data_IF_180594591704
#
_entry.id   IF_180594591704
#
_cell.length_a   1.000
_cell.length_b   1.000
_cell.length_c   1.000
_cell.angle_alpha   90.00
_cell.angle_beta   90.00
_cell.angle_gamma   90.00
#
_symmetry.space_group_name_H-M   'P 1'
#
loop_
_entity.id
_entity.type
_entity.pdbx_description
1 polymer ?
#
# COMPACT_ATOMS: atom_id res chain seq x y z
N UNK A 1 12.67 38.96 25.30
CA UNK A 1 11.70 37.63 25.61
C UNK A 1 11.65 36.97 26.95
N UNK A 2 10.89 37.33 28.07
CA UNK A 2 10.97 36.53 29.06
C UNK A 2 10.91 35.44 29.28
N UNK A 3 10.98 34.73 30.54
CA UNK A 3 10.76 33.19 30.49
C UNK A 3 9.48 32.59 30.25
N UNK A 4 8.40 33.30 30.32
CA UNK A 4 7.04 32.83 30.28
C UNK A 4 6.50 33.04 28.90
N UNK A 5 7.23 33.83 28.28
CA UNK A 5 7.14 33.87 26.88
C UNK A 5 7.79 32.62 26.00
N UNK A 6 9.04 32.12 26.51
CA UNK A 6 9.71 31.67 26.13
C UNK A 6 9.23 29.88 26.07
N UNK A 7 8.66 29.42 27.43
CA UNK A 7 7.39 28.64 27.72
C UNK A 7 5.83 28.54 27.17
N UNK A 8 5.73 29.68 26.47
CA UNK A 8 4.44 29.26 25.95
C UNK A 8 4.88 29.18 24.76
N UNK A 9 5.46 29.67 24.23
CA UNK A 9 6.44 29.48 22.73
C UNK A 9 6.79 27.82 22.48
N UNK A 10 7.58 27.62 23.32
CA UNK A 10 8.16 25.99 23.65
C UNK A 10 6.88 25.51 23.86
N UNK A 11 6.08 25.59 24.32
CA UNK A 11 4.51 24.85 24.65
C UNK A 11 3.51 24.46 23.21
N UNK A 12 3.76 25.76 22.29
CA UNK A 12 2.92 26.30 21.35
C UNK A 12 3.56 25.38 20.23
N UNK A 13 5.19 25.53 19.98
CA UNK A 13 5.98 24.20 18.87
C UNK A 13 5.91 23.15 18.90
N UNK A 14 6.13 22.80 20.16
CA UNK A 14 5.93 21.21 21.33
C UNK A 14 4.33 20.86 20.71
N UNK A 15 3.56 21.16 20.92
CA UNK A 15 1.96 21.21 20.72
C UNK A 15 1.58 20.77 18.76
N UNK A 16 2.08 22.16 18.68
CA UNK A 16 2.12 21.77 16.94
C UNK A 16 2.77 20.94 16.21
N UNK A 17 4.22 20.18 16.71
CA UNK A 17 5.31 19.36 16.61
C UNK A 17 4.68 17.95 16.46
N UNK A 18 3.91 17.65 18.09
CA UNK A 18 3.05 16.64 18.01
C UNK A 18 2.06 16.61 17.45
N UNK A 19 1.23 17.16 17.17
CA UNK A 19 -0.16 17.15 16.38
C UNK A 19 0.59 16.97 15.22
N UNK A 20 1.73 17.01 14.24
CA UNK A 20 1.82 16.51 13.23
C UNK A 20 2.51 15.36 13.51
N UNK A 21 3.14 14.85 14.79
CA UNK A 21 3.16 13.32 14.86
C UNK A 21 2.28 12.69 15.50
N UNK A 22 0.96 12.78 15.76
CA UNK A 22 0.10 12.58 16.40
C UNK A 22 -1.83 12.52 15.28
N UNK A 23 -0.86 13.09 14.10
CA UNK A 23 -2.03 13.03 12.63
C UNK A 23 -2.40 11.38 12.58
N UNK A 24 -3.83 11.27 13.01
CA UNK A 24 -4.22 9.46 12.81
C UNK A 24 -4.57 9.23 11.35
N UNK A 25 -3.78 8.47 11.20
CA UNK A 25 -3.95 8.24 9.75
C UNK A 25 -5.49 7.72 9.09
N UNK A 26 -5.57 7.88 7.96
CA UNK A 26 -6.96 8.52 7.66
C UNK A 26 -7.44 7.10 7.28
N UNK A 27 -8.66 6.98 7.78
CA UNK A 27 -9.61 5.53 7.93
C UNK A 27 -10.33 5.61 6.59
N UNK A 28 -10.59 4.66 5.59
CA UNK A 28 -11.34 4.55 4.76
C UNK A 28 -12.61 3.44 4.77
N UNK A 29 -13.38 4.48 6.05
CA UNK A 29 -14.97 3.44 6.22
C UNK A 29 -15.78 3.15 5.24
N UNK A 30 -15.77 4.23 3.94
CA UNK A 30 -16.75 3.82 3.24
C UNK A 30 -15.81 2.95 1.78
N UNK A 31 -14.63 2.57 1.74
CA UNK A 31 -14.12 2.11 0.55
C UNK A 31 -14.38 0.15 0.33
N UNK A 32 -14.06 -0.30 -0.43
CA UNK A 32 -14.73 -1.65 -1.05
C UNK A 32 -13.17 -2.09 -1.26
N UNK A 33 -13.03 -3.38 -1.05
CA UNK A 33 -11.48 -4.18 -1.27
C UNK A 33 -11.97 -4.96 -2.66
N UNK A 34 -11.34 -4.90 -3.58
CA UNK A 34 -11.79 -6.10 -4.65
C UNK A 34 -9.95 -6.95 -5.02
N UNK A 35 -10.20 -8.14 -4.85
CA UNK A 35 -8.99 -8.71 -5.24
C UNK A 35 -8.54 -9.46 -6.85
N UNK A 36 -7.44 -9.30 -7.05
CA UNK A 36 -7.07 -9.90 -8.60
C UNK A 36 -5.93 -10.67 -8.37
N UNK A 37 -6.15 -11.53 -9.49
CA UNK A 37 -5.08 -12.50 -10.33
C UNK A 37 -4.69 -11.66 -11.71
N UNK A 38 -3.50 -11.96 -12.18
CA UNK A 38 -3.71 -11.96 -13.74
C UNK A 38 -2.55 -13.39 -13.97
N UNK A 39 -3.43 -13.81 -15.13
CA UNK A 39 -2.49 -14.92 -15.62
C UNK A 39 -1.97 -14.75 -16.65
N UNK A 40 -0.60 -14.98 -16.99
CA UNK A 40 0.08 -14.87 -17.90
C UNK A 40 0.41 -16.10 -18.18
N UNK A 41 1.01 -16.00 -19.95
CA UNK A 41 1.35 -17.54 -20.80
C UNK A 41 2.80 -17.73 -19.85
N UNK A 42 3.21 -18.84 -20.41
CA UNK A 42 4.36 -19.51 -19.41
C UNK A 42 5.69 -18.67 -19.76
N UNK A 43 5.66 -17.75 -21.18
CA UNK A 43 6.93 -16.86 -20.86
C UNK A 43 6.55 -15.22 -20.42
N UNK A 44 5.52 -15.39 -19.98
CA UNK A 44 4.91 -14.12 -19.49
C UNK A 44 4.77 -12.56 -20.18
N UNK A 45 4.58 -12.74 -21.23
CA UNK A 45 4.51 -12.02 -22.54
C UNK A 45 3.08 -11.88 -22.95
N UNK A 46 2.19 -12.91 -22.41
CA UNK A 46 0.77 -12.43 -23.12
C UNK A 46 -0.19 -12.71 -21.56
N UNK A 47 -1.10 -11.55 -21.16
CA UNK A 47 -1.87 -12.06 -20.50
C UNK A 47 -3.17 -12.88 -21.03
N UNK A 48 -3.74 -13.98 -20.43
CA UNK A 48 -4.71 -15.09 -20.55
C UNK A 48 -6.01 -14.47 -20.25
N UNK A 49 -5.71 -14.05 -18.91
CA UNK A 49 -7.42 -13.82 -17.97
C UNK A 49 -6.77 -12.53 -16.88
N UNK A 50 -7.63 -11.64 -16.87
CA UNK A 50 -8.05 -10.96 -15.71
C UNK A 50 -9.01 -11.42 -14.79
N UNK A 51 -8.65 -11.67 -13.08
CA UNK A 51 -9.96 -12.26 -12.56
C UNK A 51 -10.02 -11.45 -11.49
N UNK A 52 -10.89 -10.30 -11.00
CA UNK A 52 -11.76 -9.76 -10.10
C UNK A 52 -12.52 -10.36 -9.31
N UNK A 53 -12.10 -10.67 -7.81
CA UNK A 53 -13.26 -10.91 -7.17
C UNK A 53 -13.07 -9.65 -6.07
N UNK A 54 -14.76 -9.80 -5.46
CA UNK A 54 -15.04 -8.94 -3.90
C UNK A 54 -15.85 -9.89 -3.26
N UNK A 55 -16.11 -9.34 -1.96
CA UNK A 55 -16.55 -10.21 -1.03
C UNK A 55 -17.85 -9.09 -0.69
N UNK A 56 -19.29 -9.87 -0.12
CA UNK A 56 -20.38 -9.65 0.11
C UNK A 56 -20.68 -10.62 1.51
N UNK A 57 -20.65 -10.03 3.01
CA UNK A 57 -20.43 -10.99 3.72
C UNK A 57 -19.37 -12.30 3.57
N UNK A 58 -20.13 -13.52 3.62
CA UNK A 58 -19.11 -14.40 3.28
C UNK A 58 -19.23 -14.71 1.93
N UNK A 59 -20.09 -14.32 0.76
CA UNK A 59 -20.22 -14.67 -0.81
C UNK A 59 -18.82 -14.16 -1.89
N UNK A 60 -18.78 -15.13 -2.19
CA UNK A 60 -17.53 -14.77 -3.04
C UNK A 60 -18.34 -14.64 -4.45
N UNK A 61 -17.86 -13.24 -5.05
CA UNK A 61 -18.61 -12.16 -6.40
C UNK A 61 -17.33 -12.70 -6.77
N UNK A 62 -17.18 -13.04 -8.18
CA UNK A 62 -15.82 -13.49 -9.40
C UNK A 62 -16.27 -13.13 -10.33
N UNK A 63 -15.29 -12.11 -11.51
CA UNK A 63 -15.38 -11.99 -12.69
C UNK A 63 -14.47 -12.11 -13.26
N UNK A 64 -14.25 -12.68 -14.52
CA UNK A 64 -13.33 -13.13 -15.51
C UNK A 64 -13.35 -12.20 -16.46
N UNK A 65 -12.22 -11.90 -16.94
CA UNK A 65 -12.20 -10.93 -18.10
C UNK A 65 -11.16 -11.37 -19.07
N UNK A 66 -11.20 -11.61 -20.24
CA UNK A 66 -10.14 -12.03 -21.33
C UNK A 66 -9.57 -10.78 -21.90
N UNK A 67 -8.59 -10.89 -21.88
CA UNK A 67 -7.76 -9.32 -22.32
C UNK A 67 -7.32 -9.35 -24.23
N UNK A 68 -8.33 -9.34 -24.93
CA UNK A 68 -7.95 -9.31 -26.42
C UNK A 68 -6.75 -7.99 -26.92
N UNK A 69 -5.71 -8.13 -27.34
CA UNK A 69 -4.71 -7.45 -27.21
C UNK A 69 -3.79 -7.22 -26.41
N UNK A 70 -4.11 -8.39 -25.16
CA UNK A 70 -3.07 -8.57 -24.31
C UNK A 70 -2.72 -7.00 -23.01
N UNK A 71 -3.52 -5.93 -23.62
CA UNK A 71 -3.46 -5.01 -22.56
C UNK A 71 -4.85 -4.24 -22.33
N UNK A 72 -4.66 -3.69 -20.82
CA UNK A 72 -5.94 -2.71 -20.50
C UNK A 72 -5.66 -1.81 -19.55
N UNK A 73 -6.26 -0.53 -19.94
CA UNK A 73 -6.05 0.80 -20.10
C UNK A 73 -6.95 1.05 -18.31
N UNK A 74 -6.35 2.30 -18.00
CA UNK A 74 -6.92 2.58 -16.28
C UNK A 74 -8.27 2.66 -16.28
N UNK A 75 -9.09 2.90 -17.86
CA UNK A 75 -10.91 3.35 -17.66
C UNK A 75 -11.26 2.00 -17.78
N UNK A 76 -10.25 0.76 -18.68
CA UNK A 76 -11.10 -0.29 -18.94
C UNK A 76 -11.49 -1.65 -17.55
N UNK A 77 -10.12 -1.25 -16.92
CA UNK A 77 -9.98 -1.31 -15.51
C UNK A 77 -10.59 -1.48 -14.79
N UNK A 78 -11.43 -0.03 -14.36
CA UNK A 78 -12.65 1.02 -13.44
C UNK A 78 -13.83 0.30 -14.43
N UNK A 79 -13.84 0.16 -15.48
CA UNK A 79 -15.03 -0.16 -16.32
C UNK A 79 -15.31 -1.86 -15.61
N UNK A 80 -14.31 -2.92 -15.48
CA UNK A 80 -14.23 -4.38 -14.90
C UNK A 80 -14.92 -3.84 -13.73
N UNK A 81 -14.34 -3.34 -13.07
CA UNK A 81 -14.40 -3.17 -11.24
C UNK A 81 -16.14 -2.50 -11.09
N UNK A 82 -16.68 -1.86 -12.07
CA UNK A 82 -17.61 -1.43 -11.85
C UNK A 82 -18.90 -2.38 -11.82
N UNK A 83 -18.77 -3.04 -12.87
CA UNK A 83 -19.61 -4.10 -12.96
C UNK A 83 -19.52 -5.38 -12.38
N UNK A 84 -18.23 -5.49 -12.07
CA UNK A 84 -18.12 -6.71 -10.77
C UNK A 84 -18.95 -6.57 -9.72
N UNK A 85 -18.74 -4.73 -9.39
CA UNK A 85 -19.25 -4.06 -7.99
C UNK A 85 -20.99 -4.02 -7.99
N UNK A 86 -21.24 -3.65 -9.44
CA UNK A 86 -22.61 -3.73 -9.64
C UNK A 86 -23.61 -5.33 -9.68
N UNK A 87 -22.69 -5.80 -10.22
CA UNK A 87 -23.52 -7.22 -9.93
C UNK A 87 -23.19 -8.07 -8.69
N UNK A 88 -22.61 -7.28 -7.62
CA UNK A 88 -22.10 -8.28 -6.38
C UNK A 88 -23.34 -7.04 -5.31
N UNK A 89 -24.19 -5.65 -5.86
CA UNK A 89 -24.51 -4.93 -5.25
C UNK A 89 -23.31 -4.53 -3.85
N UNK A 90 -22.17 -4.68 -4.16
CA UNK A 90 -21.07 -3.92 -3.64
C UNK A 90 -20.67 -2.50 -3.36
N UNK A 91 -21.14 -1.59 -4.42
CA UNK A 91 -20.98 -0.24 -4.98
C UNK A 91 -20.41 0.37 -3.66
N UNK A 92 -19.12 1.13 -3.64
CA UNK A 92 -18.97 1.80 -2.47
C UNK A 92 -19.27 3.14 -2.19
N UNK A 93 -20.23 3.50 -1.21
CA UNK A 93 -20.83 5.20 -1.02
C UNK A 93 -20.01 5.99 -1.12
N UNK A 94 -20.34 7.14 -2.12
CA UNK A 94 -19.65 8.07 -2.46
C UNK A 94 -19.72 9.10 -1.02
N UNK A 95 -17.85 9.51 -0.94
CA UNK A 95 -17.59 10.23 -0.09
C UNK A 95 -17.39 11.78 -0.99
N UNK A 96 -18.19 12.86 -0.46
CA UNK A 96 -18.04 14.02 -1.12
C UNK A 96 -18.24 13.78 -2.85
N UNK A 97 -18.96 12.93 -3.48
CA UNK A 97 -19.14 12.75 -4.64
C UNK A 97 -17.59 11.73 -5.00
N UNK A 98 -17.19 10.92 -4.43
CA UNK A 98 -16.18 10.35 -4.97
C UNK A 98 -16.48 9.20 -4.50
N UNK A 99 -15.99 7.68 -4.89
CA UNK A 99 -16.29 6.19 -4.52
C UNK A 99 -15.03 5.96 -4.73
N UNK A 100 -14.51 5.04 -3.61
CA UNK A 100 -13.29 4.77 -3.69
C UNK A 100 -13.07 3.16 -3.71
N UNK A 101 -12.36 2.38 -4.43
CA UNK A 101 -12.15 1.09 -4.51
C UNK A 101 -10.21 0.89 -4.40
N UNK A 102 -9.73 -0.15 -3.52
CA UNK A 102 -8.45 -0.99 -3.51
C UNK A 102 -8.39 -2.02 -4.25
N UNK A 103 -7.45 -1.87 -5.08
CA UNK A 103 -7.83 -3.41 -5.80
C UNK A 103 -5.89 -3.76 -5.69
N UNK A 104 -6.45 -5.19 -4.63
CA UNK A 104 -5.38 -5.73 -4.05
C UNK A 104 -4.79 -7.18 -4.55
N UNK A 105 -3.70 -7.19 -4.84
CA UNK A 105 -3.24 -8.00 -5.64
C UNK A 105 -1.99 -8.70 -5.07
N UNK A 106 -1.60 -9.84 -5.30
CA UNK A 106 -0.01 -10.77 -4.39
C UNK A 106 1.28 -9.76 -5.01
N UNK A 107 0.82 -9.64 -6.10
CA UNK A 107 2.34 -9.02 -7.42
C UNK A 107 1.97 -7.94 -7.87
N UNK A 108 2.21 -6.72 -7.25
CA UNK A 108 1.98 -5.30 -8.33
C UNK A 108 2.14 -5.21 -9.62
N UNK A 109 3.07 -5.72 -10.23
CA UNK A 109 4.11 -5.79 -11.46
C UNK A 109 2.94 -6.49 -12.08
N UNK A 110 2.52 -7.21 -11.70
CA UNK A 110 1.64 -8.43 -12.51
C UNK A 110 0.43 -7.97 -13.07
N UNK A 111 0.01 -7.02 -12.23
CA UNK A 111 -1.41 -6.09 -12.78
C UNK A 111 -0.75 -4.69 -13.47
N UNK A 112 0.25 -4.19 -13.18
CA UNK A 112 0.73 -2.98 -13.63
C UNK A 112 1.83 -3.02 -15.12
N UNK A 113 1.60 -4.33 -15.38
CA UNK A 113 2.17 -5.05 -16.88
C UNK A 113 0.78 -4.79 -17.45
N UNK A 114 -0.27 -4.74 -17.32
CA UNK A 114 -1.45 -4.92 -18.39
C UNK A 114 -1.52 -3.13 -19.11
N UNK A 115 -0.81 -2.58 -18.26
CA UNK A 115 -0.89 -1.00 -18.93
C UNK A 115 -0.24 -0.84 -19.92
N UNK A 116 -0.51 0.01 -20.70
CA UNK A 116 0.51 0.38 -21.99
C UNK A 116 1.78 1.49 -21.34
N UNK A 117 1.29 2.13 -20.33
CA UNK A 117 2.13 3.15 -19.70
C UNK A 117 1.22 2.93 -18.40
N UNK A 118 2.32 2.19 -17.37
CA UNK A 118 1.50 2.19 -15.75
C UNK A 118 1.87 3.25 -15.14
N UNK A 119 3.26 4.12 -15.54
CA UNK A 119 3.97 5.03 -15.23
C UNK A 119 2.65 6.80 -15.19
N UNK A 120 1.71 6.51 -16.23
CA UNK A 120 1.05 7.69 -16.89
C UNK A 120 -0.76 7.25 -16.44
N UNK A 121 -1.03 6.23 -16.51
CA UNK A 121 -2.04 6.01 -16.41
C UNK A 121 -2.51 5.24 -14.64
N UNK A 122 -1.28 4.39 -13.95
CA UNK A 122 -1.45 4.08 -13.03
C UNK A 122 -0.85 4.83 -11.49
N UNK A 123 0.11 5.79 -12.19
CA UNK A 123 0.98 6.50 -11.12
C UNK A 123 1.57 5.66 -10.20
N UNK A 124 2.26 4.87 -10.57
CA UNK A 124 3.17 3.71 -9.89
C UNK A 124 4.02 4.67 -8.31
N UNK A 125 3.77 3.87 -7.71
CA UNK A 125 4.69 4.26 -6.37
C UNK A 125 5.45 3.03 -5.56
N UNK A 126 6.59 2.98 -6.09
CA UNK A 126 7.63 1.80 -5.86
C UNK A 126 7.65 2.29 -4.44
N UNK A 127 7.44 0.89 -3.74
CA UNK A 127 8.19 1.26 -2.12
C UNK A 127 8.67 -0.15 -1.88
N UNK A 128 9.93 0.13 -1.91
CA UNK A 128 11.40 -1.00 -1.97
C UNK A 128 10.52 -2.35 -3.30
N UNK A 129 10.17 -3.61 -2.88
CA UNK A 129 10.08 -4.57 -3.81
C UNK A 129 8.37 -4.47 -3.99
N UNK A 130 7.76 -3.69 -3.58
CA UNK A 130 6.23 -3.76 -3.37
C UNK A 130 6.07 -2.50 -4.23
N UNK A 131 4.88 -2.84 -5.51
CA UNK A 131 4.57 -1.83 -6.45
C UNK A 131 3.09 -1.14 -6.14
N UNK A 132 2.76 -0.19 -5.62
CA UNK A 132 1.36 0.43 -5.22
C UNK A 132 1.13 1.36 -6.58
N UNK A 133 -0.52 1.71 -6.74
CA UNK A 133 -0.42 2.41 -7.68
C UNK A 133 -1.62 3.22 -7.05
N UNK A 134 -2.43 4.02 -8.08
CA UNK A 134 -2.93 5.12 -8.21
C UNK A 134 -3.72 5.55 -9.84
N UNK A 135 -4.90 4.58 -10.05
CA UNK A 135 -5.38 5.10 -11.29
C UNK A 135 -5.72 7.05 -11.23
N UNK A 136 -5.66 7.95 -12.19
CA UNK A 136 -6.42 8.96 -12.37
C UNK A 136 -7.75 9.10 -11.91
N UNK A 137 -8.17 9.34 -10.96
CA UNK A 137 -9.55 9.81 -10.83
C UNK A 137 -10.32 10.05 -12.07
N UNK A 138 -11.24 9.34 -12.42
CA UNK A 138 -12.38 9.14 -13.33
C UNK A 138 -13.47 9.43 -13.63
N UNK A 139 -14.58 10.36 -14.49
CA UNK A 139 -15.39 10.26 -13.89
C UNK A 139 -16.27 9.38 -15.10
N UNK A 140 -17.32 8.97 -13.95
CA UNK A 140 -18.77 8.44 -14.86
C UNK A 140 -20.38 8.81 -14.78
N UNK A 141 -21.06 8.32 -15.25
CA UNK A 141 -22.00 8.36 -15.01
C UNK A 141 -22.83 8.34 -13.80
N UNK A 142 -22.39 7.80 -12.71
CA UNK A 142 -22.34 7.26 -11.02
C UNK A 142 -21.74 7.77 -10.13
N UNK A 143 -20.69 8.91 -10.80
CA UNK A 143 -19.90 9.51 -9.92
C UNK A 143 -17.90 9.84 -10.12
N UNK A 144 -17.71 10.32 -9.53
CA UNK A 144 -16.37 9.99 -9.60
C UNK A 144 -15.56 9.17 -8.89
N UNK A 145 -14.37 7.87 -9.68
CA UNK A 145 -13.80 7.19 -9.16
C UNK A 145 -12.18 7.05 -8.45
N UNK A 146 -12.17 6.78 -7.77
CA UNK A 146 -11.00 6.75 -7.19
C UNK A 146 -9.91 5.37 -6.75
N UNK A 147 -9.53 4.63 -7.83
CA UNK A 147 -9.00 3.15 -7.63
C UNK A 147 -7.51 3.36 -7.73
N UNK A 148 -7.15 3.06 -6.41
CA UNK A 148 -5.90 2.58 -5.66
C UNK A 148 -5.31 0.99 -5.55
N UNK A 149 -4.26 0.86 -6.19
CA UNK A 149 -3.47 -0.48 -6.35
C UNK A 149 -2.61 -1.05 -5.51
N UNK A 150 -3.13 -1.72 -4.42
CA UNK A 150 -2.55 -2.01 -3.27
C UNK A 150 -1.65 -3.70 -3.36
N UNK A 151 -0.55 -3.54 -3.63
CA UNK A 151 0.58 -4.75 -3.53
C UNK A 151 0.84 -5.34 -1.99
N UNK A 152 0.33 -6.79 -2.15
CA UNK A 152 0.77 -7.46 -0.79
C UNK A 152 1.29 -7.43 -0.49
N UNK A 153 2.80 -7.87 -1.52
CA UNK A 153 4.20 -7.62 -1.08
C UNK A 153 4.72 -6.44 -0.09
N UNK A 154 3.95 -5.18 0.08
CA UNK A 154 4.06 -4.45 1.03
C UNK A 154 3.99 -4.79 2.03
N UNK A 155 2.86 -5.56 2.51
CA UNK A 155 2.50 -5.94 3.72
C UNK A 155 3.28 -7.31 4.37
N UNK A 156 3.51 -8.63 3.38
CA UNK A 156 3.96 -9.71 3.19
C UNK A 156 5.34 -9.84 2.47
N UNK A 157 6.37 -9.10 2.90
CA UNK A 157 7.22 -9.43 2.01
C UNK A 157 7.86 -11.11 1.93
N UNK A 158 8.24 -10.91 0.97
CA UNK A 158 8.46 -12.35 0.59
C UNK A 158 7.80 -13.65 0.48
N UNK A 159 6.61 -13.38 1.52
CA UNK A 159 5.70 -14.68 1.22
C UNK A 159 5.48 -14.97 0.10
N UNK A 160 5.03 -16.78 -0.06
CA UNK A 160 4.39 -16.60 -1.42
C UNK A 160 3.11 -17.02 -1.29
N UNK A 161 2.00 -16.82 -1.91
CA UNK A 161 0.83 -16.62 -2.24
C UNK A 161 0.30 -18.16 -1.57
N UNK A 162 0.97 -18.75 -2.12
CA UNK A 162 0.99 -20.63 -1.11
C UNK A 162 0.65 -20.59 0.57
N UNK A 163 2.01 -19.30 0.91
CA UNK A 163 1.48 -19.71 2.60
C UNK A 163 0.88 -18.90 2.80
N UNK A 164 0.10 -17.72 2.03
CA UNK A 164 -0.64 -16.45 2.45
C UNK A 164 -2.27 -17.52 2.47
N UNK A 165 -1.93 -18.54 1.75
CA UNK A 165 -3.75 -19.11 1.40
C UNK A 165 -4.10 -19.93 2.24
N UNK A 166 -2.43 -20.92 3.21
CA UNK A 166 -2.91 -21.50 4.06
C UNK A 166 -2.99 -20.74 5.13
N UNK A 167 -2.28 -19.12 5.43
CA UNK A 167 -2.68 -18.43 6.52
C UNK A 167 -4.42 -18.13 7.09
N UNK A 168 -4.95 -18.01 5.52
CA UNK A 168 -6.60 -17.73 5.32
C UNK A 168 -7.00 -19.00 5.40
N UNK A 169 -6.69 -20.30 5.05
CA UNK A 169 -7.48 -21.48 5.50
C UNK A 169 -8.20 -22.10 4.34
N UNK A 170 -7.79 -21.11 2.98
CA UNK A 170 -7.76 -21.41 1.50
C UNK A 170 -7.02 -21.72 0.69
N UNK A 171 -6.16 -23.12 0.96
CA UNK A 171 -5.68 -23.44 0.21
C UNK A 171 -5.37 -23.10 -1.79
N UNK A 172 -4.34 -23.19 -2.12
CA UNK A 172 -4.66 -23.01 -3.40
C UNK A 172 -4.72 -24.20 -4.06
N UNK A 173 -5.62 -23.63 -5.50
CA UNK A 173 -5.79 -24.66 -6.31
C UNK A 173 -4.81 -25.05 -7.24
N UNK A 174 -4.47 -26.07 -6.94
CA UNK A 174 -3.28 -27.26 -7.97
C UNK A 174 -3.13 -26.81 -9.28
N UNK A 175 -2.21 -26.33 -10.02
CA UNK A 175 -2.55 -26.42 -11.16
C UNK A 175 -0.98 -26.59 -11.55
N UNK A 176 -1.03 -27.88 -12.28
CA UNK A 176 0.38 -28.15 -13.20
C UNK A 176 1.06 -27.49 -13.76
N UNK A 177 1.92 -26.49 -13.56
CA UNK A 177 2.84 -25.42 -15.11
C UNK A 177 3.22 -26.43 -15.46
N UNK A 178 3.85 -26.55 -16.96
CA UNK A 178 3.46 -24.50 -17.58
C UNK A 178 2.47 -24.67 -18.32
N UNK A 179 1.01 -25.02 -18.50
CA UNK A 179 0.09 -25.87 -19.44
C UNK A 179 -0.62 -24.30 -19.36
N UNK A 180 -0.91 -23.40 -18.70
CA UNK A 180 -1.49 -22.19 -18.68
C UNK A 180 -2.35 -22.02 -19.99
N UNK A 181 -1.63 -22.10 -21.12
CA UNK A 181 -1.96 -21.70 -22.70
C UNK A 181 -3.15 -22.62 -23.03
N UNK A 182 -2.62 -23.96 -22.87
CA UNK A 182 -3.00 -25.42 -23.29
C UNK A 182 -4.76 -25.14 -22.26
N UNK A 183 -3.96 -25.00 -20.50
CA UNK A 183 -5.28 -24.84 -19.94
C UNK A 183 -6.54 -23.53 -20.07
N UNK A 184 -6.57 -22.59 -20.67
CA UNK A 184 -6.90 -22.00 -21.67
C UNK A 184 -8.09 -22.33 -22.49
N UNK A 185 -7.36 -23.37 -23.30
CA UNK A 185 -7.62 -23.72 -24.48
C UNK A 185 -8.76 -25.14 -24.67
N UNK A 186 -8.20 -25.92 -23.58
CA UNK A 186 -9.28 -26.93 -23.07
C UNK A 186 -9.88 -27.36 -22.04
N UNK A 187 -9.24 -26.37 -20.40
CA UNK A 187 -9.91 -25.81 -19.53
C UNK A 187 -10.77 -24.91 -18.73
N UNK A 188 -10.79 -24.12 -19.79
CA UNK A 188 -11.13 -22.69 -19.57
C UNK A 188 -11.62 -22.33 -17.50
N UNK A 189 -12.91 -23.24 -17.50
CA UNK A 189 -13.26 -23.32 -15.94
C UNK A 189 -12.06 -23.73 -14.93
N UNK A 190 -11.55 -24.79 -15.37
CA UNK A 190 -10.38 -24.48 -14.02
C UNK A 190 -9.57 -23.57 -14.17
N UNK A 191 -8.64 -22.98 -14.81
CA UNK A 191 -8.38 -21.66 -14.86
C UNK A 191 -8.88 -20.64 -14.44
N UNK A 192 -9.84 -20.47 -14.63
CA UNK A 192 -10.98 -19.20 -13.91
C UNK A 192 -11.16 -19.96 -12.71
N UNK A 193 -11.28 -21.07 -12.00
CA UNK A 193 -11.15 -21.57 -10.55
C UNK A 193 -10.47 -20.90 -9.78
N UNK A 194 -8.85 -21.64 -10.92
CA UNK A 194 -7.85 -20.96 -9.83
C UNK A 194 -7.26 -19.54 -9.65
N UNK A 195 -7.40 -19.18 -10.65
CA UNK A 195 -7.83 -17.43 -10.80
C UNK A 195 -8.49 -16.77 -10.00
N UNK A 196 -9.75 -17.59 -9.39
CA UNK A 196 -10.64 -16.78 -8.59
C UNK A 196 -10.10 -17.43 -7.04
N UNK A 197 -9.56 -18.94 -7.08
CA UNK A 197 -8.87 -19.15 -5.63
C UNK A 197 -7.76 -17.89 -5.31
N UNK A 198 -6.59 -17.52 -6.42
CA UNK A 198 -5.70 -16.32 -5.90
C UNK A 198 -6.21 -14.75 -5.81
N UNK A 199 -7.38 -14.69 -5.93
CA UNK A 199 -7.90 -13.54 -6.20
C UNK A 199 -8.46 -13.65 -4.91
N UNK A 200 -9.17 -14.63 -4.65
CA UNK A 200 -10.06 -14.46 -3.41
C UNK A 200 -8.86 -14.37 -2.11
N UNK A 201 -7.88 -14.98 -2.12
CA UNK A 201 -7.00 -15.47 -1.26
C UNK A 201 -6.37 -13.93 -1.20
N UNK A 202 -5.36 -13.41 -2.26
CA UNK A 202 -4.90 -11.98 -1.65
C UNK A 202 -6.24 -10.67 -0.63
N UNK A 203 -7.63 -11.18 -1.47
CA UNK A 203 -8.46 -10.10 -1.13
C UNK A 203 -8.84 -10.27 0.61
N UNK A 204 -8.74 -11.61 1.21
CA UNK A 204 -9.28 -12.07 2.50
C UNK A 204 -7.89 -11.93 3.20
N UNK A 205 -6.75 -12.34 2.43
CA UNK A 205 -5.24 -12.14 3.42
C UNK A 205 -5.17 -9.97 3.83
N UNK A 206 -5.90 -9.23 2.93
CA UNK A 206 -5.68 -8.08 3.18
C UNK A 206 -6.80 -7.82 3.66
N UNK A 207 -8.22 -8.47 4.21
CA UNK A 207 -9.05 -7.78 4.66
C UNK A 207 -8.95 -8.13 6.16
N UNK A 208 -8.14 -9.55 6.36
CA UNK A 208 -8.16 -10.14 7.61
C UNK A 208 -6.64 -9.33 8.53
N UNK A 209 -5.81 -8.95 7.37
CA UNK A 209 -4.99 -8.17 8.44
C UNK A 209 -5.04 -6.62 8.59
N UNK A 210 -6.26 -6.09 7.60
CA UNK A 210 -6.77 -5.04 8.05
C UNK A 210 -7.75 -4.86 9.50
N UNK A 211 -8.46 -5.74 8.97
CA UNK A 211 -9.29 -5.69 10.42
C UNK A 211 -8.69 -5.91 11.61
N UNK A 212 -7.70 -6.87 11.36
CA UNK A 212 -6.58 -7.22 12.74
C UNK A 212 -6.18 -6.01 13.45
N UNK A 213 -5.52 -4.90 12.07
CA UNK A 213 -4.76 -4.00 12.88
C UNK A 213 -5.55 -2.43 13.30
N UNK A 214 -6.92 -2.59 12.57
CA UNK A 214 -7.92 -1.86 12.73
C UNK A 214 -8.08 -2.01 14.56
N UNK A 215 -8.59 -3.01 14.88
CA UNK A 215 -8.91 -3.85 16.11
C UNK A 215 -8.51 -4.09 17.13
N UNK A 216 -6.91 -3.35 16.84
CA UNK A 216 -5.76 -3.94 17.68
C UNK A 216 -5.52 -2.24 18.24
N UNK A 217 -4.91 -1.55 16.82
CA UNK A 217 -4.19 -0.38 16.99
C UNK A 217 -5.06 1.17 16.39
N UNK A 218 -6.34 0.73 16.08
CA UNK A 218 -7.29 1.59 15.63
C UNK A 218 -6.12 2.36 14.30
N UNK A 219 -5.87 1.75 13.55
CA UNK A 219 -5.08 2.07 11.90
C UNK A 219 -5.49 1.46 10.66
N UNK A 220 -5.96 2.34 10.09
CA UNK A 220 -6.49 1.78 8.56
C UNK A 220 -5.04 1.66 7.88
N UNK A 221 -4.79 0.37 7.57
CA UNK A 221 -3.46 -0.17 6.66
C UNK A 221 -3.75 0.75 5.19
N UNK A 222 -4.63 0.58 4.95
CA UNK A 222 -4.70 1.36 3.43
C UNK A 222 -4.65 3.22 3.58
N UNK A 223 -4.51 3.61 4.55
CA UNK A 223 -3.31 4.89 4.78
C UNK A 223 -1.79 4.68 4.97
N UNK A 224 -1.62 3.01 5.01
CA UNK A 224 -0.14 3.10 4.84
C UNK A 224 0.36 1.93 3.67
N UNK A 225 1.44 2.57 3.66
CA UNK A 225 1.80 1.29 1.58
C UNK A 225 2.78 0.64 1.75
N UNK A 226 2.85 0.26 3.46
CA UNK A 226 4.18 -1.20 3.65
C UNK A 226 3.89 -0.99 5.40
N UNK A 227 4.46 -2.40 5.66
CA UNK A 227 4.09 -2.86 7.11
C UNK A 227 5.52 -1.84 7.94
N UNK A 228 6.21 -1.45 7.28
CA UNK A 228 6.92 -0.28 7.70
C UNK A 228 6.46 1.02 8.47
N UNK A 229 5.74 1.23 7.22
CA UNK A 229 4.98 2.14 7.49
C UNK A 229 3.53 2.44 8.71
N UNK A 230 3.14 1.17 8.69
CA UNK A 230 2.30 0.68 9.54
C UNK A 230 2.81 0.89 11.00
N UNK A 231 3.89 0.20 11.47
CA UNK A 231 5.07 0.33 11.95
C UNK A 231 5.42 1.36 12.68
N UNK A 232 5.55 1.95 11.83
CA UNK A 232 5.69 3.74 12.32
C UNK A 232 4.34 4.48 12.48
N UNK A 233 3.38 4.67 11.96
CA UNK A 233 2.38 4.71 12.55
C UNK A 233 1.85 4.16 14.00
N UNK A 234 2.26 3.16 14.40
CA UNK A 234 1.53 2.53 15.29
C UNK A 234 2.46 3.06 16.79
N UNK A 235 4.06 3.31 16.44
CA UNK A 235 4.87 3.62 17.32
C UNK A 235 4.62 5.26 17.52
N UNK A 236 4.49 5.66 16.56
CA UNK A 236 3.61 7.23 16.71
C UNK A 236 2.70 8.14 17.41
N UNK A 237 1.45 6.88 17.45
CA UNK A 237 0.59 6.94 17.91
C UNK A 237 0.31 6.50 19.45
N UNK A 238 0.97 5.27 19.52
CA UNK A 238 0.65 4.62 20.68
C UNK A 238 1.83 4.92 21.61
N UNK A 239 3.44 4.95 21.57
CA UNK A 239 4.74 4.97 22.30
C UNK A 239 5.18 6.76 22.17
N UNK A 240 5.02 7.31 20.94
CA UNK A 240 5.63 8.46 21.09
C UNK A 240 4.60 9.64 21.93
N UNK A 241 5.52 9.62 23.69
CA UNK A 241 4.34 10.30 24.46
C UNK A 241 4.78 12.18 24.14
N UNK A 242 6.10 11.76 24.04
CA UNK A 242 6.67 13.84 24.01
C UNK A 242 7.19 13.72 22.25
N UNK A 243 7.56 14.98 21.86
CA UNK A 243 8.18 15.62 21.07
C UNK A 243 9.84 15.05 20.87
N UNK A 244 10.55 14.93 19.94
CA UNK A 244 11.89 14.99 19.74
C UNK A 244 12.50 15.51 20.68
N UNK A 245 13.75 14.91 21.38
CA UNK A 245 14.14 15.42 22.42
C UNK A 245 15.37 16.55 21.36
N UNK A 246 14.81 17.73 22.91
CA UNK A 246 15.52 19.26 21.72
C UNK A 246 16.95 18.98 21.22
N UNK A 247 16.95 19.95 20.39
CA UNK A 247 18.84 19.97 19.92
C UNK A 247 18.77 21.44 19.82
N UNK A 248 20.36 21.21 20.20
CA UNK A 248 21.13 22.51 20.66
C UNK A 248 22.26 23.04 19.26
N UNK A 249 21.55 24.23 18.94
CA UNK A 249 23.09 24.42 18.20
C UNK A 249 24.45 24.79 18.39
N UNK A 250 25.81 24.02 18.25
CA UNK A 250 26.71 24.31 18.66
C UNK A 250 27.76 24.87 17.76
N UNK A 251 28.65 25.92 17.92
CA UNK A 251 29.61 26.17 17.14
C UNK A 251 30.61 24.63 17.57
N UNK A 252 31.35 24.25 16.01
CA UNK A 252 32.46 23.23 16.23
C UNK A 252 33.67 23.72 15.12
N UNK A 253 34.75 23.41 15.55
CA UNK A 253 35.50 23.82 14.39
C UNK A 253 35.62 22.62 13.55
N UNK A 254 35.93 22.43 12.20
CA UNK A 254 36.20 20.99 10.98
C UNK A 254 37.22 21.62 10.05
N UNK A 255 38.02 20.47 10.33
CA UNK A 255 39.05 20.76 9.43
C UNK A 255 38.42 20.13 8.04
N UNK A 256 38.60 21.13 7.33
CA UNK A 256 38.10 21.28 5.86
C UNK A 256 39.49 21.53 4.79
N UNK A 257 39.43 20.15 4.49
CA UNK A 257 40.67 20.32 2.99
C UNK A 257 40.18 21.54 1.55
N UNK A 258 40.99 22.63 1.97
CA UNK A 258 40.69 23.49 1.17
C UNK A 258 42.42 23.44 -0.23
N UNK A 259 42.26 23.00 -1.09
CA UNK A 259 43.65 22.88 -2.13
C UNK A 259 44.83 21.89 -1.55
N UNK A 260 46.05 21.94 -1.02
CA UNK A 260 46.87 21.11 -0.25
C UNK A 260 46.76 21.08 0.81
N UNK A 261 46.21 22.36 1.70
CA UNK A 261 46.09 22.56 3.00
C UNK A 261 44.83 22.10 3.47
N UNK A 262 44.89 21.96 4.95
CA UNK A 262 43.38 21.66 6.04
C UNK A 262 43.75 22.95 6.90
N UNK A 263 42.53 23.32 7.02
CA UNK A 263 42.04 25.11 7.69
C UNK A 263 41.03 24.17 8.36
N UNK A 264 40.88 24.78 9.92
CA UNK A 264 39.96 25.00 10.46
C UNK A 264 38.97 26.12 9.89
N UNK A 265 37.80 25.43 10.15
CA UNK A 265 36.35 26.06 9.90
C UNK A 265 35.38 26.10 10.51
N UNK A 266 34.99 27.38 11.30
CA UNK A 266 33.56 27.22 12.34
C UNK A 266 32.20 26.74 11.76
N UNK A 267 31.95 25.60 12.09
CA UNK A 267 30.27 25.59 11.62
C UNK A 267 29.22 25.49 12.97
N UNK A 268 28.21 25.75 12.60
CA UNK A 268 27.01 25.87 12.95
C UNK A 268 26.66 24.16 12.99
N UNK A 269 26.68 23.34 13.76
CA UNK A 269 26.00 22.11 14.07
C UNK A 269 25.00 21.59 14.89
N UNK A 270 23.97 21.41 14.77
CA UNK A 270 22.92 20.89 15.32
C UNK A 270 23.05 19.60 16.36
N UNK A 271 23.38 19.29 17.31
CA UNK A 271 23.67 18.66 17.82
C UNK A 271 22.55 18.28 18.83
N UNK A 272 21.86 17.05 19.12
CA UNK A 272 21.08 16.05 20.06
C UNK A 272 20.92 16.54 21.47
N UNK A 273 20.29 17.43 22.23
CA UNK A 273 20.28 17.83 23.42
C UNK A 273 19.14 17.27 24.10
N UNK A 274 19.24 15.80 24.03
CA UNK A 274 18.47 14.51 24.72
C UNK A 274 19.73 13.94 25.43
N UNK A 275 19.37 13.05 26.07
CA UNK A 275 20.17 11.40 26.84
C UNK A 275 20.55 11.06 25.72
N UNK A 276 22.25 10.43 25.89
CA UNK A 276 22.53 10.09 24.39
C UNK A 276 22.42 8.54 24.37
N UNK A 277 21.72 8.02 25.49
CA UNK A 277 21.53 6.61 25.27
C UNK A 277 19.68 6.68 25.29
N UNK A 278 19.35 7.16 24.42
CA UNK A 278 17.90 7.41 23.75
C UNK A 278 18.83 7.24 22.45
N UNK A 279 19.76 8.35 22.41
CA UNK A 279 20.02 8.07 20.62
C UNK A 279 20.89 7.19 20.34
N UNK A 280 21.65 6.41 21.39
CA UNK A 280 22.49 4.90 21.22
C UNK A 280 20.94 4.06 20.68
N UNK A 281 20.12 3.82 21.54
CA UNK A 281 18.90 2.73 21.48
C UNK A 281 18.01 2.96 19.89
N UNK A 282 17.83 4.03 19.62
CA UNK A 282 17.29 4.64 18.35
C UNK A 282 18.18 4.18 17.02
N UNK A 283 19.51 4.19 17.04
CA UNK A 283 20.57 4.00 16.04
C UNK A 283 20.57 2.71 16.08
N UNK A 284 20.28 1.37 16.91
CA UNK A 284 20.32 0.14 16.79
C UNK A 284 19.19 -0.26 16.29
N UNK A 285 18.05 0.30 16.19
CA UNK A 285 16.81 -0.05 15.99
C UNK A 285 16.61 -0.04 14.57
N UNK A 286 17.59 0.57 14.07
CA UNK A 286 17.19 0.38 12.55
C UNK A 286 18.50 -0.71 11.93
#
# INVERSE_FOLDING_TARGET
MNQEDLEANLGLFLSRTLTRLRRRPRAYPYTVLVGVAVKWDELGGVPLLLQLVTLVGEHVHAQAYELPGGRLTGGQLLDCIRELLWRADAVPRARRGIRQVHVVTHEGTSLLALFPSAVTEARVEQVGKAHHGRLERMQREDGAWDVRLVDLAGYFPKIPLEEIAQTVGLPRLDVDGPHLVEMKRTELARLVAHSVRDAEVTLRAMLGFRESVLREWNIDVLGNRTLPSIASSIFRLHFVRSGPAPVKSQQVMRKVKKGARLRDEPRVERVFNGDPSVRIMACRAY
#
